data_IF_033279129747
#
_entry.id   IF_033279129747
#
_cell.length_a   1.000
_cell.length_b   1.000
_cell.length_c   1.000
_cell.angle_alpha   90.00
_cell.angle_beta   90.00
_cell.angle_gamma   90.00
#
_symmetry.space_group_name_H-M   'P 1'
#
loop_
_entity.id
_entity.type
_entity.pdbx_description
1 polymer ?
#
# COMPACT_ATOMS: atom_id res chain seq x y z
N UNK A 1 -19.70 -1.63 19.37
CA UNK A 1 -19.96 -0.54 17.97
C UNK A 1 -18.50 -1.06 17.94
N UNK A 2 -18.04 -1.53 16.57
CA UNK A 2 -16.93 -1.54 15.90
C UNK A 2 -16.53 0.02 15.35
N UNK A 3 -15.70 0.08 15.17
CA UNK A 3 -14.86 1.25 13.99
C UNK A 3 -14.93 1.04 12.58
N UNK A 4 -15.19 2.68 12.13
CA UNK A 4 -15.82 2.35 10.77
C UNK A 4 -14.16 1.91 10.17
N UNK A 5 -14.02 1.70 8.95
CA UNK A 5 -13.03 1.78 8.09
C UNK A 5 -12.05 3.04 8.18
N UNK A 6 -12.93 4.42 8.11
CA UNK A 6 -11.93 5.58 8.12
C UNK A 6 -11.50 5.89 9.23
N UNK A 7 -12.29 5.57 10.34
CA UNK A 7 -11.70 5.34 12.03
C UNK A 7 -10.09 4.18 11.86
N UNK A 8 -10.68 3.36 11.65
CA UNK A 8 -9.09 2.52 11.37
C UNK A 8 -8.22 3.26 10.86
N UNK A 9 -8.24 3.62 9.83
CA UNK A 9 -6.98 4.10 8.54
C UNK A 9 -6.80 5.60 9.24
N UNK A 10 -7.58 6.10 10.07
CA UNK A 10 -7.40 7.17 10.52
C UNK A 10 -6.73 6.88 11.86
N UNK A 11 -6.61 5.70 12.91
CA UNK A 11 -6.01 5.65 13.74
C UNK A 11 -4.69 5.09 13.97
N UNK A 12 -4.80 3.94 12.98
CA UNK A 12 -3.20 3.44 11.88
C UNK A 12 -2.31 4.89 11.91
N UNK A 13 -2.47 5.69 11.22
CA UNK A 13 -1.82 6.90 10.11
C UNK A 13 -1.60 7.59 11.59
N UNK A 14 -2.60 8.11 12.57
CA UNK A 14 -1.96 8.43 13.76
C UNK A 14 -0.92 7.69 14.88
N UNK A 15 -0.92 6.65 14.60
CA UNK A 15 0.05 5.70 15.37
C UNK A 15 1.40 5.63 14.68
N UNK A 16 1.25 5.49 13.09
CA UNK A 16 2.26 5.56 12.17
C UNK A 16 3.22 7.30 12.25
N UNK A 17 2.44 8.41 12.62
CA UNK A 17 3.06 9.42 12.64
C UNK A 17 3.46 9.97 14.08
N UNK A 18 3.02 8.99 15.52
CA UNK A 18 3.35 9.19 16.50
C UNK A 18 4.88 8.22 16.60
N UNK A 19 5.76 9.05 17.55
CA UNK A 19 7.42 8.47 17.75
C UNK A 19 6.89 7.06 18.52
N UNK A 20 5.96 7.19 19.68
CA UNK A 20 6.10 5.89 20.42
C UNK A 20 4.64 5.00 19.91
N UNK A 21 3.96 5.75 18.78
CA UNK A 21 2.88 4.55 17.94
C UNK A 21 3.03 4.01 17.27
N UNK A 22 4.85 4.26 16.25
CA UNK A 22 5.54 3.87 15.30
C UNK A 22 5.35 2.45 15.23
N UNK A 23 5.22 1.23 16.60
CA UNK A 23 5.09 0.09 16.44
C UNK A 23 3.77 -0.20 16.21
N UNK A 24 3.02 0.30 17.16
CA UNK A 24 1.66 -0.24 16.58
C UNK A 24 1.09 0.33 15.63
N UNK A 25 1.48 1.46 14.74
CA UNK A 25 0.94 1.22 13.33
C UNK A 25 1.37 0.79 12.28
N UNK A 26 2.73 0.61 12.40
CA UNK A 26 3.58 -1.00 11.74
C UNK A 26 2.53 -2.09 11.81
N UNK A 27 2.19 -2.66 13.07
CA UNK A 27 1.99 -3.47 13.66
C UNK A 27 0.46 -3.95 12.64
N UNK A 28 -0.16 -3.01 13.35
CA UNK A 28 -1.83 -2.57 12.57
C UNK A 28 -1.36 -2.55 11.13
N UNK A 29 -1.22 -2.13 10.36
CA UNK A 29 -0.70 -2.26 8.82
C UNK A 29 -0.58 -3.81 8.27
N UNK A 30 0.52 -4.51 9.13
CA UNK A 30 0.51 -5.97 9.11
C UNK A 30 -0.80 -6.72 9.44
N UNK A 31 -1.23 -6.42 10.30
CA UNK A 31 -3.05 -6.89 10.87
C UNK A 31 -3.99 -6.82 9.66
N UNK A 32 -4.05 -6.03 9.13
CA UNK A 32 -4.77 -5.16 7.98
C UNK A 32 -4.36 -6.26 6.90
N UNK A 33 -2.98 -5.95 6.50
CA UNK A 33 -2.61 -6.91 5.48
C UNK A 33 -3.15 -8.20 4.98
N UNK A 34 -3.68 -8.72 6.28
CA UNK A 34 -4.19 -10.01 6.17
C UNK A 34 -5.07 -10.37 7.53
N UNK A 35 -5.96 -9.30 7.47
CA UNK A 35 -7.20 -9.91 8.30
C UNK A 35 -8.21 -10.49 7.32
N UNK A 36 -7.93 -10.71 6.33
CA UNK A 36 -9.01 -11.74 5.52
C UNK A 36 -8.02 -13.02 5.56
N UNK A 37 -6.74 -13.60 5.56
CA UNK A 37 -6.35 -14.87 5.98
C UNK A 37 -6.10 -15.46 6.91
N UNK A 38 -7.23 -15.82 7.75
CA UNK A 38 -7.61 -16.13 8.73
C UNK A 38 -6.90 -15.44 9.97
N UNK A 39 -6.29 -16.91 10.61
CA UNK A 39 -5.57 -16.01 12.22
C UNK A 39 -3.69 -15.99 12.07
N UNK A 40 -3.43 -15.76 10.63
CA UNK A 40 -2.23 -15.05 10.44
C UNK A 40 -2.02 -13.56 10.59
N UNK A 41 -3.40 -12.61 10.64
CA UNK A 41 -3.00 -11.49 11.04
C UNK A 41 -2.49 -11.43 12.01
N UNK A 42 -3.04 -12.09 13.17
CA UNK A 42 -2.62 -12.00 14.81
C UNK A 42 -0.97 -12.39 14.53
N UNK A 43 -0.75 -13.88 14.30
CA UNK A 43 0.95 -14.38 13.93
C UNK A 43 1.79 -13.76 13.10
N UNK A 44 1.18 -12.71 12.19
CA UNK A 44 2.36 -11.81 11.41
C UNK A 44 2.32 -10.73 12.00
N UNK A 45 1.26 -9.92 13.04
CA UNK A 45 1.86 -8.56 13.92
C UNK A 45 2.46 -9.10 14.80
N UNK A 46 2.35 -10.00 15.30
CA UNK A 46 3.04 -11.23 16.87
C UNK A 46 4.75 -10.78 16.04
N UNK A 47 4.98 -11.60 14.98
CA UNK A 47 6.22 -11.89 14.83
C UNK A 47 7.40 -10.56 14.92
N UNK A 48 6.02 -9.59 14.17
CA UNK A 48 6.99 -8.30 13.93
C UNK A 48 7.10 -7.33 15.21
N UNK A 49 6.12 -7.67 16.41
CA UNK A 49 6.63 -6.40 17.30
C UNK A 49 7.66 -7.23 18.21
N UNK A 50 8.10 -8.97 17.93
CA UNK A 50 8.86 -9.70 18.71
C UNK A 50 10.21 -9.54 18.12
N UNK A 51 10.30 -8.89 16.63
CA UNK A 51 11.34 -9.49 16.09
C UNK A 51 11.98 -7.62 15.59
N UNK A 52 11.32 -6.57 15.63
CA UNK A 52 11.61 -5.31 15.34
C UNK A 52 12.51 -4.67 16.59
N UNK A 53 13.83 -4.17 16.23
CA UNK A 53 14.16 -3.35 16.64
C UNK A 53 13.94 -2.12 17.56
N UNK A 54 14.50 -1.30 18.34
CA UNK A 54 14.31 -0.15 18.64
C UNK A 54 15.01 1.13 17.66
N UNK A 55 15.91 0.55 16.90
CA UNK A 55 16.73 1.37 16.01
C UNK A 55 15.64 1.81 14.79
N UNK A 56 14.89 0.33 14.25
CA UNK A 56 14.26 0.57 13.60
C UNK A 56 13.11 1.11 13.30
N UNK A 57 12.34 1.05 14.84
CA UNK A 57 11.27 1.84 14.98
C UNK A 57 11.06 3.36 15.16
N UNK A 58 12.86 3.65 15.65
CA UNK A 58 13.36 5.05 15.88
C UNK A 58 13.25 5.74 14.65
N UNK A 59 13.85 4.88 13.42
CA UNK A 59 14.26 5.12 11.90
C UNK A 59 13.34 5.31 11.14
N UNK A 60 12.01 4.77 11.21
CA UNK A 60 10.89 5.00 10.79
C UNK A 60 10.20 5.81 11.75
N UNK A 61 10.15 6.30 12.76
CA UNK A 61 9.37 6.99 13.44
C UNK A 61 10.14 8.71 12.77
N UNK A 62 11.34 9.19 12.85
CA UNK A 62 11.80 9.52 11.60
C UNK A 62 11.45 9.82 10.49
N UNK A 63 11.68 9.14 9.92
CA UNK A 63 11.61 8.76 8.16
C UNK A 63 9.88 9.49 8.07
N UNK A 64 8.79 9.05 8.72
CA UNK A 64 7.50 9.40 8.74
C UNK A 64 6.83 10.21 9.20
N UNK A 65 8.13 11.22 10.48
CA UNK A 65 8.08 12.69 10.92
C UNK A 65 8.40 13.71 9.33
N UNK A 66 9.49 13.13 8.78
CA UNK A 66 10.25 14.19 7.96
C UNK A 66 8.82 14.00 6.78
N UNK A 67 8.92 12.91 6.17
CA UNK A 67 8.19 12.99 4.78
C UNK A 67 6.76 12.29 5.29
N UNK A 68 5.80 13.15 4.59
CA UNK A 68 4.15 12.29 4.67
C UNK A 68 4.38 11.34 3.29
N UNK A 69 5.27 11.69 2.53
CA UNK A 69 5.32 10.46 1.14
C UNK A 69 7.06 10.18 0.80
N UNK A 70 7.24 9.57 2.06
CA UNK A 70 8.61 8.18 1.24
C UNK A 70 8.64 7.53 0.68
N UNK A 71 9.46 7.48 -0.56
CA UNK A 71 9.48 6.59 -1.23
C UNK A 71 9.36 4.87 -0.83
N UNK A 72 8.80 4.33 -1.85
CA UNK A 72 9.14 2.62 -1.34
C UNK A 72 10.45 2.16 -0.98
N UNK A 73 11.71 2.73 -1.59
CA UNK A 73 12.88 2.40 -1.64
C UNK A 73 13.36 2.67 0.27
N UNK A 74 12.86 4.01 0.48
CA UNK A 74 13.31 4.70 1.67
C UNK A 74 12.94 3.73 2.88
N UNK A 75 11.49 3.65 2.44
CA UNK A 75 10.58 2.44 3.73
C UNK A 75 11.57 1.38 3.64
N UNK A 76 11.59 0.45 2.76
CA UNK A 76 12.38 -0.42 2.68
C UNK A 76 13.99 -0.79 3.24
N UNK A 77 14.76 0.54 3.37
CA UNK A 77 16.49 -0.12 3.66
C UNK A 77 15.58 0.22 5.44
N UNK A 78 14.58 0.36 5.75
CA UNK A 78 14.40 0.41 7.12
C UNK A 78 14.57 -1.37 7.52
N UNK A 79 14.55 -2.33 6.81
CA UNK A 79 14.55 -3.73 6.78
C UNK A 79 13.41 -4.07 7.70
N UNK A 80 12.05 -3.17 7.44
CA UNK A 80 11.25 -3.83 8.92
C UNK A 80 11.11 -5.22 8.87
N UNK A 81 10.95 -5.71 9.72
CA UNK A 81 10.85 -7.39 9.89
C UNK A 81 9.13 -7.88 9.10
N UNK A 82 9.01 -8.93 8.50
CA UNK A 82 7.36 -8.94 7.89
C UNK A 82 7.01 -8.39 6.83
N UNK A 83 7.53 -6.69 6.29
CA UNK A 83 7.32 -6.14 5.42
C UNK A 83 8.44 -6.38 4.36
N UNK A 84 7.79 -7.15 3.33
CA UNK A 84 8.69 -7.54 2.11
C UNK A 84 7.71 -7.31 0.97
N UNK A 85 8.43 -6.51 0.07
CA UNK A 85 8.40 -6.43 -1.21
C UNK A 85 7.35 -5.20 -1.13
N UNK A 86 6.75 -4.52 -2.53
CA UNK A 86 5.89 -3.49 -2.78
C UNK A 86 4.69 -3.72 -2.29
N UNK A 87 4.06 -4.98 -2.07
CA UNK A 87 2.55 -4.78 -1.52
C UNK A 87 2.75 -4.56 0.08
N UNK A 88 3.82 -4.74 0.79
CA UNK A 88 3.55 -4.10 2.28
C UNK A 88 4.06 -2.65 2.13
N UNK A 89 4.68 -2.89 1.37
CA UNK A 89 5.72 -1.16 1.67
C UNK A 89 4.90 -0.06 0.82
N UNK A 90 3.93 -0.53 -0.18
CA UNK A 90 2.65 0.25 -0.44
C UNK A 90 1.68 0.43 0.33
N UNK A 91 1.21 -0.07 1.02
CA UNK A 91 0.22 -0.52 2.18
C UNK A 91 0.74 0.77 3.37
N UNK A 92 1.69 0.46 3.84
CA UNK A 92 2.47 1.61 4.75
C UNK A 92 2.35 3.22 4.19
N UNK A 93 2.46 3.10 2.77
CA UNK A 93 2.37 4.30 2.12
C UNK A 93 1.15 4.21 2.27
N UNK A 94 0.08 4.06 1.53
CA UNK A 94 -1.48 4.03 1.62
C UNK A 94 -1.97 4.73 3.19
N UNK A 95 -1.16 4.24 4.11
CA UNK A 95 -1.91 4.54 5.53
C UNK A 95 -1.24 6.13 5.61
N UNK A 96 0.00 6.00 5.14
CA UNK A 96 0.89 7.39 5.41
C UNK A 96 -0.31 8.68 4.99
N UNK A 97 -0.61 8.53 3.94
CA UNK A 97 -1.23 9.85 2.79
C UNK A 97 -1.94 8.57 1.82
N UNK A 98 -3.50 8.39 2.24
CA UNK A 98 -4.65 7.79 1.35
C UNK A 98 -5.17 8.65 0.47
N UNK A 99 -4.37 10.06 0.35
CA UNK A 99 -5.24 10.73 -0.55
C UNK A 99 -4.10 10.95 -1.75
N UNK A 100 -3.12 10.77 -1.51
CA UNK A 100 -1.72 10.70 -2.48
C UNK A 100 -1.58 8.91 -2.75
N UNK A 101 -1.82 8.07 -1.85
CA UNK A 101 -0.94 6.72 -2.01
C UNK A 101 -2.14 5.63 -2.32
N UNK A 102 -1.56 4.48 -2.76
CA UNK A 102 -2.59 3.63 -2.95
C UNK A 102 -1.68 2.04 -2.71
N UNK A 103 -2.27 1.20 -2.52
CA UNK A 103 -0.91 -0.08 -2.37
C UNK A 103 -1.36 -0.49 -4.10
N UNK A 104 -0.27 -1.49 -3.98
CA UNK A 104 0.18 -2.11 -5.17
C UNK A 104 0.71 -3.62 -4.92
N UNK A 105 -0.09 -4.51 -5.45
CA UNK A 105 0.49 -5.91 -5.00
C UNK A 105 -0.03 -6.93 -6.95
N UNK A 106 0.42 -8.17 -6.62
CA UNK A 106 0.05 -8.90 -7.71
C UNK A 106 -1.33 -8.82 -7.82
N UNK A 107 -2.41 -8.66 -7.46
CA UNK A 107 -3.31 -9.01 -7.86
C UNK A 107 -4.05 -7.87 -8.76
N UNK A 108 -3.66 -6.57 -8.28
CA UNK A 108 -3.78 -5.43 -9.36
C UNK A 108 -3.06 -5.75 -10.82
N UNK A 109 -1.72 -6.53 -10.81
CA UNK A 109 -1.36 -7.16 -11.41
C UNK A 109 -1.76 -7.92 -12.69
N UNK A 110 -2.96 -8.28 -12.55
CA UNK A 110 -3.65 -9.21 -13.11
C UNK A 110 -4.46 -7.92 -14.31
N UNK A 111 -4.55 -7.04 -13.94
CA UNK A 111 -4.76 -5.62 -14.88
C UNK A 111 -3.88 -5.75 -16.50
N UNK A 112 -2.22 -5.74 -15.66
CA UNK A 112 -1.38 -5.51 -17.14
C UNK A 112 -1.39 -6.89 -18.03
N UNK A 113 -2.05 -8.20 -17.40
CA UNK A 113 -1.70 -9.26 -18.06
C UNK A 113 -2.75 -9.17 -19.86
N UNK A 114 -4.17 -8.29 -19.36
CA UNK A 114 -4.87 -8.10 -19.86
C UNK A 114 -4.89 -6.42 -21.20
N UNK A 115 -3.88 -5.80 -20.36
CA UNK A 115 -3.70 -4.51 -20.95
C UNK A 115 -2.02 -3.89 -20.57
N UNK A 116 -1.24 -4.61 -21.58
CA UNK A 116 -0.25 -4.47 -21.21
C UNK A 116 0.64 -3.09 -21.18
N UNK A 117 -0.24 -1.89 -21.99
CA UNK A 117 0.14 -0.34 -22.76
C UNK A 117 -0.44 0.02 -21.40
N UNK A 118 -0.98 -0.24 -20.14
CA UNK A 118 -1.71 0.09 -18.99
C UNK A 118 -0.18 0.78 -18.28
N UNK A 119 -0.19 2.04 -17.27
CA UNK A 119 0.71 2.79 -15.70
C UNK A 119 1.09 1.45 -15.46
N UNK A 120 1.01 -0.13 -15.42
CA UNK A 120 1.64 -1.08 -14.74
C UNK A 120 2.76 -1.68 -15.87
N UNK A 121 3.04 -1.37 -16.73
CA UNK A 121 3.74 -1.84 -17.38
C UNK A 121 5.20 -1.53 -17.32
N UNK A 122 5.40 -0.53 -16.32
CA UNK A 122 6.59 -0.25 -15.73
C UNK A 122 6.89 -1.15 -14.72
N UNK A 123 5.95 -1.97 -14.21
CA UNK A 123 5.93 -2.52 -13.16
C UNK A 123 6.94 -3.82 -13.34
N UNK A 124 7.86 -4.63 -13.18
CA UNK A 124 8.55 -5.44 -12.94
C UNK A 124 8.30 -6.78 -11.38
N UNK A 125 7.63 -7.22 -11.75
CA UNK A 125 7.27 -8.51 -10.73
C UNK A 125 7.88 -10.03 -11.26
N UNK A 126 8.54 -10.59 -10.10
CA UNK A 126 8.77 -11.62 -9.88
C UNK A 126 7.33 -13.19 -9.54
N UNK A 127 8.57 -14.16 -9.96
CA UNK A 127 7.03 -15.10 -9.88
C UNK A 127 6.61 -15.02 -8.10
N UNK A 128 6.84 -15.00 -7.00
CA UNK A 128 6.33 -14.79 -6.03
C UNK A 128 6.21 -13.71 -5.37
N UNK A 129 6.72 -12.53 -5.45
CA UNK A 129 6.45 -11.06 -5.18
C UNK A 129 6.99 -9.89 -5.94
N UNK A 130 6.80 -8.71 -6.25
CA UNK A 130 7.15 -7.77 -6.35
C UNK A 130 8.19 -6.94 -5.57
N UNK A 131 9.74 -7.02 -6.09
CA UNK A 131 10.75 -6.76 -5.28
C UNK A 131 10.63 -5.11 -5.38
N UNK A 132 10.96 -4.44 -3.93
CA UNK A 132 11.26 -3.00 -3.78
C UNK A 132 13.06 -2.69 -4.55
N UNK A 133 12.78 -1.73 -5.77
CA UNK A 133 14.00 -1.61 -6.05
C UNK A 133 13.68 -0.03 -6.69
N UNK A 134 14.59 0.71 -7.14
CA UNK A 134 14.48 2.00 -7.72
C UNK A 134 13.45 1.84 -9.10
N UNK A 135 13.22 1.45 -9.47
CA UNK A 135 12.98 0.97 -10.97
C UNK A 135 10.86 1.01 -10.26
N UNK A 136 10.71 -0.51 -9.42
CA UNK A 136 9.59 -0.65 -8.85
C UNK A 136 9.15 0.80 -8.35
N UNK A 137 9.82 1.56 -7.55
CA UNK A 137 9.59 2.26 -6.65
C UNK A 137 8.72 3.50 -7.51
N UNK A 138 9.63 3.98 -8.60
CA UNK A 138 9.32 5.00 -9.91
C UNK A 138 7.44 4.46 -10.48
N UNK A 139 7.51 3.21 -10.57
CA UNK A 139 6.61 2.81 -11.36
C UNK A 139 5.33 2.96 -10.22
N UNK A 140 5.47 2.81 -9.49
CA UNK A 140 4.67 2.69 -8.26
C UNK A 140 4.31 4.43 -7.97
N UNK A 141 5.27 5.30 -8.04
CA UNK A 141 4.60 6.32 -8.25
C UNK A 141 4.19 7.33 -9.27
N UNK A 142 4.38 6.63 -10.16
CA UNK A 142 3.29 6.84 -12.12
C UNK A 142 1.65 6.37 -11.57
N UNK A 143 1.75 4.87 -11.23
CA UNK A 143 0.65 4.04 -10.28
C UNK A 143 -0.05 5.21 -9.39
N UNK A 144 0.34 5.35 -8.42
CA UNK A 144 -0.22 6.34 -7.56
C UNK A 144 -0.92 7.85 -8.27
N UNK A 145 -0.01 8.46 -9.25
CA UNK A 145 -0.28 9.69 -9.92
C UNK A 145 -1.52 9.27 -11.10
N UNK A 146 -1.41 8.09 -11.84
CA UNK A 146 -2.52 7.87 -12.30
C UNK A 146 -3.94 7.23 -11.81
N UNK A 147 -4.23 6.94 -10.55
CA UNK A 147 -4.83 6.88 -9.97
C UNK A 147 -5.36 8.34 -9.30
N UNK A 148 -4.70 9.44 -9.16
CA UNK A 148 -5.12 10.52 -8.82
C UNK A 148 -5.09 11.19 -9.98
N UNK A 149 -4.78 11.33 -11.48
CA UNK A 149 -5.86 11.53 -12.52
C UNK A 149 -7.24 10.84 -12.72
N UNK A 150 -7.56 9.77 -12.62
CA UNK A 150 -8.80 8.88 -12.48
C UNK A 150 -9.54 9.77 -11.62
N UNK A 151 -9.07 9.92 -10.42
CA UNK A 151 -9.73 10.67 -8.77
C UNK A 151 -10.59 12.44 -9.76
N UNK A 152 -9.30 13.12 -10.22
CA UNK A 152 -9.44 14.30 -10.57
C UNK A 152 -10.66 14.48 -11.77
N UNK A 153 -10.61 13.27 -12.93
CA UNK A 153 -11.93 13.23 -13.98
C UNK A 153 -13.17 13.02 -13.63
N UNK A 154 -13.07 11.82 -12.49
CA UNK A 154 -14.25 11.02 -12.78
C UNK A 154 -15.22 10.82 -11.54
N UNK A 155 -14.39 11.17 -10.22
CA UNK A 155 -14.67 11.18 -9.44
C UNK A 155 -13.77 11.83 -7.82
N UNK A 156 -13.85 13.03 -7.81
CA UNK A 156 -12.97 14.23 -6.99
C UNK A 156 -13.46 14.27 -6.03
N UNK A 157 -14.35 13.50 -5.22
CA UNK A 157 -15.10 13.35 -3.82
C UNK A 157 -14.21 12.22 -3.35
N UNK A 158 -13.98 11.04 -3.98
CA UNK A 158 -12.85 9.82 -3.45
C UNK A 158 -11.62 10.14 -3.33
N UNK A 159 -10.86 9.88 -2.50
CA UNK A 159 -9.05 9.47 -2.17
C UNK A 159 -8.72 8.32 -3.53
N UNK A 160 -7.18 8.71 -3.74
CA UNK A 160 -6.47 7.88 -4.56
C UNK A 160 -6.88 6.16 -3.94
N UNK A 161 -6.68 6.45 -2.66
CA UNK A 161 -6.99 4.47 -2.07
C UNK A 161 -8.54 3.82 -2.32
N UNK A 162 -9.49 4.92 -2.49
CA UNK A 162 -10.86 4.38 -2.89
C UNK A 162 -10.72 4.12 -4.35
N UNK A 163 -10.34 4.79 -4.77
CA UNK A 163 -10.20 4.72 -6.71
C UNK A 163 -9.50 2.99 -6.78
N UNK A 164 -8.12 3.01 -5.89
CA UNK A 164 -7.59 1.32 -5.82
C UNK A 164 -8.66 0.55 -5.70
N UNK A 165 -9.29 0.45 -4.36
CA UNK A 165 -10.13 -0.46 -3.99
C UNK A 165 -11.25 -0.77 -5.03
N UNK A 166 -12.10 -0.17 -5.43
CA UNK A 166 -12.63 0.36 -6.85
C UNK A 166 -12.27 -0.66 -7.46
N UNK A 167 -10.92 -0.28 -8.05
CA UNK A 167 -10.52 -1.51 -9.49
C UNK A 167 -10.20 -2.78 -8.65
N UNK A 168 -9.35 -3.17 -7.38
CA UNK A 168 -9.26 -3.92 -6.32
C UNK A 168 -10.40 -5.31 -6.58
N UNK A 169 -12.20 -4.27 -6.02
CA UNK A 169 -12.60 -5.00 -5.86
C UNK A 169 -13.39 -5.74 -7.59
N UNK A 170 -13.28 -4.78 -8.69
CA UNK A 170 -13.89 -5.07 -9.97
C UNK A 170 -12.77 -6.36 -10.06
N UNK A 171 -11.48 -6.42 -9.81
CA UNK A 171 -10.91 -7.97 -9.88
C UNK A 171 -11.05 -8.82 -9.47
N UNK A 172 -11.20 -8.52 -8.00
CA UNK A 172 -11.99 -9.76 -6.85
C UNK A 172 -13.41 -10.42 -7.41
N UNK A 173 -14.29 -9.38 -8.07
CA UNK A 173 -15.91 -9.99 -8.92
C UNK A 173 -15.76 -10.64 -10.17
N UNK A 174 -14.11 -10.77 -10.85
CA UNK A 174 -13.64 -11.22 -11.98
C UNK A 174 -14.10 -10.32 -13.47
N UNK A 175 -14.24 -9.03 -12.95
CA UNK A 175 -14.67 -8.07 -13.81
C UNK A 175 -12.93 -7.36 -14.05
N UNK A 176 -11.99 -8.12 -14.56
CA UNK A 176 -10.81 -7.42 -14.46
C UNK A 176 -10.53 -6.68 -15.90
N UNK A 177 -10.98 -7.17 -16.76
CA UNK A 177 -11.55 -6.43 -17.82
C UNK A 177 -11.76 -4.77 -17.70
N UNK A 178 -13.12 -5.03 -16.97
CA UNK A 178 -13.62 -2.98 -17.11
C UNK A 178 -12.31 -2.24 -16.30
N UNK A 179 -11.60 -2.65 -15.20
CA UNK A 179 -10.76 -2.59 -13.96
C UNK A 179 -9.66 -2.08 -15.53
N UNK A 180 -9.39 -2.83 -16.40
CA UNK A 180 -8.63 -2.70 -17.39
C UNK A 180 -8.58 -1.45 -18.43
N UNK A 181 -10.21 -1.22 -18.69
CA UNK A 181 -10.55 -0.21 -19.58
C UNK A 181 -10.27 1.13 -18.86
N UNK A 182 -10.70 1.12 -17.45
CA UNK A 182 -10.81 1.99 -16.65
C UNK A 182 -9.35 3.06 -16.54
N UNK A 183 -8.62 1.93 -16.16
CA UNK A 183 -7.01 2.49 -16.08
C UNK A 183 -6.37 2.88 -17.43
N UNK A 184 -6.74 2.38 -18.77
CA UNK A 184 -6.34 2.37 -19.54
C UNK A 184 -6.67 4.24 -20.35
N UNK A 185 -7.84 4.48 -20.53
CA UNK A 185 -8.73 5.30 -20.73
C UNK A 185 -8.74 6.63 -19.69
N UNK A 186 -7.93 6.44 -18.80
CA UNK A 186 -7.52 7.32 -17.76
C UNK A 186 -6.21 8.55 -18.27
#
# INVERSE_FOLDING_TARGET
MGLTMAQVESRIRQNLLSEKGVKDGLSNVLYWGFAQMGGLAVIRADRFRSSVTQDQLASAAQLFAVSRCPSLVSIARLKLPQFSGVSFVSKVRMFLDPNGSATLDKQIMKIHRLRPTTVLAAVRALKTAIPVNTSNSAAYEAWCARLAQIRRLYLPSLRVVDIERGLFHLIQSGRVQCAADILADA
#
